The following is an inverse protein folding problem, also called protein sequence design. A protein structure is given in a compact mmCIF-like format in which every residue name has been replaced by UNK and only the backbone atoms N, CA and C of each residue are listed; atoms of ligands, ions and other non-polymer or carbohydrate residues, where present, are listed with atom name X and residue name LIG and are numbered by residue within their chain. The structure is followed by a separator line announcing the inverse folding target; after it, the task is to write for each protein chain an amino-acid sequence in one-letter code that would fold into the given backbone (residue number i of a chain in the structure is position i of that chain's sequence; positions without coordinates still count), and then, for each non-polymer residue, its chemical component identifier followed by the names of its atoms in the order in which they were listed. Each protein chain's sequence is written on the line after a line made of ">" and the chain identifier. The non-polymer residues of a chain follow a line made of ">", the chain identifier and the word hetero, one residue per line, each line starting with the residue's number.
data_IF_897016529713
#
_entry.id   IF_897016529713
#
_cell.length_a   1.000
_cell.length_b   1.000
_cell.length_c   1.000
_cell.angle_alpha   90.00
_cell.angle_beta   90.00
_cell.angle_gamma   90.00
#
_symmetry.space_group_name_H-M   'P 1'
#
loop_
_entity.id
_entity.type
_entity.pdbx_description
1 polymer ?
#
# COMPACT_ATOMS: atom_id res chain seq x y z
N UNK A 1 -52.30 9.56 -71.98
CA UNK A 1 -52.51 9.88 -70.21
C UNK A 1 -52.31 8.52 -69.39
N UNK A 2 -52.21 6.96 -69.65
CA UNK A 2 -52.35 5.66 -69.04
C UNK A 2 -50.89 6.12 -67.91
N UNK A 3 -49.88 6.73 -67.93
CA UNK A 3 -48.87 6.69 -67.18
C UNK A 3 -48.56 7.22 -65.74
N UNK A 4 -49.66 8.48 -65.41
CA UNK A 4 -49.99 8.86 -64.42
C UNK A 4 -50.79 7.96 -62.43
N UNK A 5 -51.59 6.90 -63.43
CA UNK A 5 -52.03 6.49 -62.81
C UNK A 5 -51.10 5.65 -61.80
N UNK A 6 -50.25 4.50 -62.20
CA UNK A 6 -49.34 4.02 -62.01
C UNK A 6 -48.67 4.24 -60.52
N UNK A 7 -47.87 5.46 -60.97
CA UNK A 7 -46.99 6.38 -59.90
C UNK A 7 -47.83 6.73 -58.32
N UNK A 8 -48.99 7.26 -58.77
CA UNK A 8 -50.12 7.15 -57.46
C UNK A 8 -50.14 5.89 -56.01
N UNK A 9 -50.29 4.64 -57.11
CA UNK A 9 -50.19 2.90 -56.39
C UNK A 9 -49.25 2.82 -56.05
N UNK A 10 -47.85 3.12 -56.57
CA UNK A 10 -46.60 2.88 -56.02
C UNK A 10 -46.53 3.85 -55.03
N UNK A 11 -46.75 5.06 -54.47
CA UNK A 11 -46.08 5.97 -53.15
C UNK A 11 -47.44 5.53 -52.22
N UNK A 12 -48.66 5.05 -52.82
CA UNK A 12 -49.57 4.49 -51.95
C UNK A 12 -49.22 2.93 -51.04
N UNK A 13 -48.69 2.02 -51.66
CA UNK A 13 -47.51 0.73 -51.56
C UNK A 13 -46.31 1.27 -50.43
N UNK A 14 -45.56 1.89 -51.01
CA UNK A 14 -44.58 2.25 -50.43
C UNK A 14 -44.29 3.00 -48.99
N UNK A 15 -45.71 4.13 -48.53
CA UNK A 15 -46.52 4.88 -47.90
C UNK A 15 -46.74 3.48 -46.41
N UNK A 16 -47.58 2.60 -47.21
CA UNK A 16 -48.17 1.44 -46.61
C UNK A 16 -46.94 0.47 -45.36
N UNK A 17 -45.98 0.30 -46.36
CA UNK A 17 -44.69 -0.70 -45.96
C UNK A 17 -43.99 0.30 -45.04
N UNK A 18 -43.87 1.66 -44.84
CA UNK A 18 -43.28 2.14 -44.09
C UNK A 18 -44.16 2.40 -42.79
N UNK A 19 -45.39 2.54 -42.96
CA UNK A 19 -45.67 3.09 -41.78
C UNK A 19 -46.07 1.42 -41.04
N UNK A 20 -45.87 0.53 -41.87
CA UNK A 20 -46.00 -1.14 -41.01
C UNK A 20 -44.78 -0.98 -40.07
N UNK A 21 -43.55 -0.66 -40.85
CA UNK A 21 -42.30 -0.50 -40.55
C UNK A 21 -42.53 0.06 -39.29
N UNK A 22 -43.00 1.18 -38.98
CA UNK A 22 -42.89 1.74 -37.86
C UNK A 22 -43.61 1.26 -36.85
N UNK A 23 -44.96 0.83 -36.80
CA UNK A 23 -45.82 0.04 -36.31
C UNK A 23 -45.24 -0.99 -35.52
N UNK A 24 -44.34 -1.81 -36.20
CA UNK A 24 -43.53 -3.26 -35.83
C UNK A 24 -42.88 -2.85 -34.79
N UNK A 25 -41.73 -2.27 -34.83
CA UNK A 25 -40.74 -1.00 -33.99
C UNK A 25 -41.67 -0.71 -32.83
N UNK A 26 -42.76 -0.08 -33.02
CA UNK A 26 -43.42 0.65 -31.44
C UNK A 26 -43.80 -0.42 -30.62
N UNK A 27 -44.67 -1.40 -31.46
CA UNK A 27 -44.93 -2.92 -30.52
C UNK A 27 -43.73 -3.84 -30.07
N UNK A 28 -42.66 -3.73 -30.79
CA UNK A 28 -41.79 -4.66 -30.09
C UNK A 28 -41.10 -3.95 -29.27
N UNK A 29 -40.99 -2.79 -29.29
CA UNK A 29 -40.54 -1.64 -27.90
C UNK A 29 -41.48 -2.07 -26.84
N UNK A 30 -42.77 -1.73 -27.07
CA UNK A 30 -44.04 -1.76 -25.60
C UNK A 30 -43.58 -3.31 -25.15
N UNK A 31 -43.31 -4.27 -26.06
CA UNK A 31 -43.17 -5.34 -25.27
C UNK A 31 -41.77 -6.04 -24.79
N UNK A 32 -40.85 -5.26 -25.53
CA UNK A 32 -39.67 -5.15 -24.74
C UNK A 32 -40.34 -4.54 -23.07
N UNK A 33 -40.28 -3.22 -22.91
CA UNK A 33 -40.54 -2.64 -21.64
C UNK A 33 -41.56 -3.55 -20.99
N UNK A 34 -43.14 -3.90 -21.37
CA UNK A 34 -43.73 -4.52 -20.48
C UNK A 34 -42.91 -5.99 -20.02
N UNK A 35 -41.85 -6.46 -20.96
CA UNK A 35 -41.40 -8.19 -20.55
C UNK A 35 -40.72 -7.55 -19.14
N UNK A 36 -39.62 -6.66 -19.25
CA UNK A 36 -38.97 -5.89 -18.28
C UNK A 36 -39.97 -5.53 -16.93
N UNK A 37 -40.43 -5.09 -17.24
CA UNK A 37 -41.88 -4.62 -16.15
C UNK A 37 -42.05 -5.83 -15.31
N UNK A 38 -42.68 -6.88 -15.94
CA UNK A 38 -43.09 -8.00 -15.32
C UNK A 38 -41.93 -9.00 -14.91
N UNK A 39 -40.37 -9.15 -15.23
CA UNK A 39 -38.88 -9.44 -14.50
C UNK A 39 -39.32 -8.75 -13.16
N UNK A 40 -39.05 -7.22 -13.18
CA UNK A 40 -38.93 -6.76 -11.50
C UNK A 40 -40.22 -6.87 -10.96
N UNK A 41 -40.96 -7.45 -11.29
CA UNK A 41 -42.63 -7.59 -10.34
C UNK A 41 -42.46 -8.74 -9.65
N UNK A 42 -41.87 -9.85 -10.33
CA UNK A 42 -41.46 -10.98 -9.70
C UNK A 42 -40.15 -11.53 -9.34
N UNK A 43 -39.34 -10.39 -9.22
CA UNK A 43 -38.08 -10.80 -7.93
C UNK A 43 -38.98 -10.46 -6.66
N UNK A 44 -38.98 -11.72 -5.76
CA UNK A 44 -39.32 -10.92 -4.20
C UNK A 44 -37.85 -9.75 -3.83
N UNK A 45 -38.12 -9.14 -2.94
CA UNK A 45 -37.11 -8.21 -2.59
C UNK A 45 -35.92 -8.80 -2.18
N UNK A 46 -34.90 -9.24 -2.48
CA UNK A 46 -33.65 -9.68 -2.28
C UNK A 46 -33.42 -9.29 -1.00
N UNK A 47 -33.58 -9.65 0.27
CA UNK A 47 -32.96 -9.73 1.53
C UNK A 47 -31.64 -9.84 2.01
N UNK A 48 -30.85 -9.02 1.95
CA UNK A 48 -29.57 -9.30 2.54
C UNK A 48 -29.40 -9.08 3.62
N UNK A 49 -28.95 -10.14 4.47
CA UNK A 49 -28.28 -9.75 5.87
C UNK A 49 -27.90 -8.49 6.20
N UNK A 50 -28.03 -7.78 7.52
CA UNK A 50 -27.29 -6.32 7.24
C UNK A 50 -25.61 -6.76 7.86
N UNK A 51 -25.37 -7.54 8.24
CA UNK A 51 -23.78 -7.86 8.44
C UNK A 51 -23.14 -8.52 7.46
N UNK A 52 -23.82 -9.03 5.99
CA UNK A 52 -23.54 -8.96 4.48
C UNK A 52 -23.72 -7.84 3.76
N UNK A 53 -24.08 -6.42 4.16
CA UNK A 53 -24.76 -5.60 3.49
C UNK A 53 -23.22 -4.65 3.98
N UNK A 54 -23.15 -4.66 5.53
CA UNK A 54 -22.05 -3.76 6.11
C UNK A 54 -20.53 -4.12 5.76
N UNK A 55 -20.57 -5.58 5.41
CA UNK A 55 -19.43 -6.01 4.90
C UNK A 55 -19.38 -5.76 3.19
N UNK A 56 -20.49 -5.39 2.50
CA UNK A 56 -20.01 -5.21 0.89
C UNK A 56 -19.87 -3.66 0.81
N UNK A 57 -20.22 -3.04 1.86
CA UNK A 57 -19.93 -1.50 2.02
C UNK A 57 -18.23 -0.82 2.23
N UNK A 58 -18.32 -1.93 3.18
CA UNK A 58 -16.45 -2.06 3.57
C UNK A 58 -15.52 -2.07 2.38
N UNK A 59 -15.98 -2.61 0.87
CA UNK A 59 -15.29 -3.27 -0.02
C UNK A 59 -15.00 -1.90 -1.39
N UNK A 60 -16.30 -0.81 -1.19
CA UNK A 60 -16.87 0.06 -1.38
C UNK A 60 -15.32 1.54 -1.57
N UNK A 61 -15.18 2.02 -2.99
CA UNK A 61 -14.38 2.80 -2.75
C UNK A 61 -14.60 4.36 -2.11
N UNK A 62 -14.27 5.51 -2.00
CA UNK A 62 -14.69 6.69 -1.29
C UNK A 62 -15.60 7.16 -2.17
N UNK A 63 -15.94 7.08 -3.93
CA UNK A 63 -16.57 7.66 -4.74
C UNK A 63 -17.89 7.24 -4.67
N UNK A 64 -17.56 5.77 -4.99
CA UNK A 64 -18.92 4.94 -4.18
C UNK A 64 -19.46 4.71 -3.41
N UNK A 65 -18.91 4.95 -2.24
CA UNK A 65 -19.80 5.37 -0.59
C UNK A 65 -20.53 6.44 -0.47
N UNK A 66 -19.90 7.50 -1.70
CA UNK A 66 -20.45 9.12 -1.31
C UNK A 66 -21.73 8.56 -2.51
N UNK A 67 -21.58 7.72 -3.20
CA UNK A 67 -22.90 7.32 -4.95
C UNK A 67 -24.22 6.66 -3.65
N UNK A 68 -23.73 5.69 -2.73
CA UNK A 68 -24.19 5.15 -1.81
C UNK A 68 -25.24 5.81 -1.16
N UNK A 69 -24.22 7.05 -0.20
CA UNK A 69 -24.54 7.19 0.65
C UNK A 69 -25.90 8.55 0.69
N UNK A 70 -26.64 8.95 -0.75
CA UNK A 70 -27.58 9.14 -1.25
C UNK A 70 -28.28 8.22 -1.52
N UNK A 71 -28.44 7.36 -1.49
CA UNK A 71 -29.31 6.18 -2.34
C UNK A 71 -30.88 6.73 -1.26
N UNK A 72 -30.62 6.11 0.31
CA UNK A 72 -31.44 6.20 1.48
C UNK A 72 -30.80 6.38 2.63
N UNK A 73 -32.06 6.71 3.71
CA UNK A 73 -31.08 6.94 5.24
C UNK A 73 -30.41 5.96 5.67
N UNK A 74 -31.15 4.24 5.47
CA UNK A 74 -30.53 3.17 6.07
C UNK A 74 -29.28 2.78 5.11
N UNK A 75 -28.75 3.01 3.99
CA UNK A 75 -27.66 3.18 3.48
C UNK A 75 -26.75 4.18 3.66
N UNK A 76 -27.30 5.37 3.80
CA UNK A 76 -26.45 6.52 4.21
C UNK A 76 -25.91 6.12 5.64
N UNK A 77 -26.66 5.83 6.72
CA UNK A 77 -25.78 5.49 7.82
C UNK A 77 -24.97 3.76 7.91
N UNK A 78 -25.37 2.90 7.06
CA UNK A 78 -24.30 2.18 7.06
C UNK A 78 -22.77 2.84 6.45
N UNK A 79 -22.88 3.74 5.72
CA UNK A 79 -21.63 4.41 5.17
C UNK A 79 -20.80 5.67 5.78
N UNK A 80 -21.63 5.71 6.87
CA UNK A 80 -21.32 6.89 7.70
C UNK A 80 -20.47 5.92 8.88
N UNK A 81 -21.10 4.91 9.78
CA UNK A 81 -20.48 3.61 10.46
C UNK A 81 -18.70 3.36 9.73
N UNK A 82 -19.37 2.87 8.53
CA UNK A 82 -17.82 3.01 7.50
C UNK A 82 -17.26 3.68 7.60
N UNK A 83 -17.45 5.14 7.04
CA UNK A 83 -16.58 6.65 7.83
C UNK A 83 -16.21 6.34 8.18
N UNK A 84 -17.06 6.68 9.75
CA UNK A 84 -16.19 6.51 11.14
C UNK A 84 -14.83 5.20 11.27
N UNK A 85 -15.20 4.19 11.18
CA UNK A 85 -14.46 3.46 11.07
C UNK A 85 -12.94 3.27 10.04
N UNK A 86 -13.45 3.84 8.96
CA UNK A 86 -12.11 3.94 8.16
C UNK A 86 -11.65 4.83 8.61
N UNK A 87 -11.74 6.31 9.17
CA UNK A 87 -11.25 7.15 10.05
C UNK A 87 -10.51 6.44 11.16
N UNK A 88 -10.77 5.55 11.96
CA UNK A 88 -10.15 5.13 13.11
C UNK A 88 -9.37 3.77 12.77
N UNK A 89 -9.37 3.77 11.41
CA UNK A 89 -8.51 1.89 11.38
C UNK A 89 -7.36 2.40 10.00
N UNK A 90 -7.83 3.54 9.44
CA UNK A 90 -7.17 3.61 8.27
C UNK A 90 -6.93 5.57 7.61
N UNK A 91 -6.44 6.14 9.03
CA UNK A 91 -6.59 7.49 8.59
C UNK A 91 -5.37 7.87 7.70
N UNK A 92 -6.39 8.96 6.95
CA UNK A 92 -5.48 9.80 5.86
C UNK A 92 -4.75 10.80 6.65
N UNK A 93 -3.27 10.63 7.14
CA UNK A 93 -2.33 11.41 7.98
C UNK A 93 -1.67 12.06 7.13
N UNK A 94 -1.84 12.82 6.53
CA UNK A 94 -1.02 13.89 5.69
C UNK A 94 0.43 14.10 5.88
N UNK A 95 0.89 13.45 6.95
CA UNK A 95 2.30 13.06 7.01
C UNK A 95 2.53 11.49 7.67
N UNK A 96 2.21 10.46 7.19
CA UNK A 96 2.73 9.37 6.86
C UNK A 96 3.87 9.50 5.92
N UNK A 97 3.83 9.88 5.33
CA UNK A 97 5.08 10.21 3.65
C UNK A 97 5.43 12.01 3.79
N UNK A 98 6.58 11.74 3.37
CA UNK A 98 7.18 13.25 3.01
C UNK A 98 8.35 13.18 2.17
N UNK A 99 8.57 14.11 1.34
CA UNK A 99 9.39 14.32 -0.25
C UNK A 99 10.49 15.08 0.75
N UNK A 100 11.47 14.44 0.51
CA UNK A 100 12.44 15.53 1.20
C UNK A 100 13.41 16.15 0.23
N UNK A 101 12.60 16.64 -0.60
CA UNK A 101 13.31 17.71 -1.95
C UNK A 101 12.49 19.04 -1.89
N UNK A 102 11.55 19.34 -0.70
CA UNK A 102 10.51 20.22 -1.23
C UNK A 102 11.30 21.53 -0.04
N UNK A 103 11.86 22.45 -0.68
CA UNK A 103 12.48 23.78 -1.12
C UNK A 103 13.34 24.09 0.31
N UNK A 104 13.58 23.68 1.49
CA UNK A 104 13.59 24.20 2.33
C UNK A 104 15.48 23.34 2.89
N UNK A 105 15.82 22.55 2.88
CA UNK A 105 16.77 21.45 2.63
C UNK A 105 18.06 21.82 2.08
N UNK A 106 19.38 22.21 2.85
CA UNK A 106 20.38 22.57 2.04
C UNK A 106 21.08 21.65 1.90
N UNK A 107 20.62 20.15 1.97
CA UNK A 107 21.15 18.89 1.34
C UNK A 107 21.36 18.67 0.13
N UNK A 108 22.42 19.45 -0.21
CA UNK A 108 22.81 19.17 -2.35
C UNK A 108 22.20 17.41 -2.55
N UNK A 109 22.02 17.88 -3.75
CA UNK A 109 21.55 16.54 -4.69
C UNK A 109 22.01 15.50 -4.16
N UNK A 110 21.22 14.42 -3.71
CA UNK A 110 21.95 13.00 -3.13
C UNK A 110 21.17 12.16 -4.93
N UNK A 111 22.73 11.67 -5.70
CA UNK A 111 22.21 11.25 -6.98
C UNK A 111 23.16 10.00 -6.81
N UNK A 112 22.22 9.07 -7.06
CA UNK A 112 22.71 7.39 -6.82
C UNK A 112 24.63 7.25 -7.58
N UNK A 113 25.04 6.71 -6.89
CA UNK A 113 26.71 6.37 -6.99
C UNK A 113 26.29 5.70 -8.76
N UNK A 114 27.70 5.56 -8.98
CA UNK A 114 28.18 4.65 -10.34
C UNK A 114 27.68 3.07 -9.76
N UNK A 115 27.08 2.31 -10.14
CA UNK A 115 26.76 1.17 -9.59
C UNK A 115 27.97 -0.16 -9.17
N UNK A 116 27.96 -1.00 -8.60
CA UNK A 116 28.98 -1.66 -7.95
C UNK A 116 28.49 -2.90 -7.43
N UNK A 117 27.05 -3.24 -8.07
CA UNK A 117 26.74 -4.97 -7.47
C UNK A 117 26.65 -5.04 -6.03
N UNK A 118 26.52 -3.78 -5.06
CA UNK A 118 26.29 -4.13 -3.81
C UNK A 118 24.97 -4.70 -3.45
N UNK A 119 24.91 -5.63 -2.64
CA UNK A 119 23.61 -6.24 -1.59
C UNK A 119 23.91 -6.66 -0.46
N UNK A 120 23.36 -5.35 0.00
CA UNK A 120 23.43 -5.48 1.58
C UNK A 120 22.09 -5.21 2.34
N UNK A 121 21.36 -5.91 2.97
CA UNK A 121 20.31 -6.36 3.43
C UNK A 121 19.96 -5.69 5.23
N UNK A 122 19.47 -4.39 5.91
CA UNK A 122 19.07 -4.40 7.04
C UNK A 122 20.47 -4.48 7.93
N UNK A 123 21.53 -3.98 7.16
CA UNK A 123 23.32 -3.82 7.79
C UNK A 123 23.10 -2.61 9.18
N UNK A 124 23.51 -2.58 10.34
CA UNK A 124 23.65 -2.25 11.66
C UNK A 124 25.05 -1.22 11.43
N UNK A 125 24.65 0.04 11.60
CA UNK A 125 26.13 0.86 11.45
C UNK A 125 25.22 2.51 12.28
N UNK A 126 26.32 3.21 12.90
CA UNK A 126 26.22 3.98 13.82
C UNK A 126 25.84 5.55 12.42
N UNK A 127 25.15 5.98 12.92
CA UNK A 127 24.51 7.29 12.11
C UNK A 127 25.69 8.26 12.24
N UNK A 128 25.84 8.33 13.72
CA UNK A 128 26.93 9.60 13.92
C UNK A 128 28.53 9.28 13.30
N UNK A 129 29.09 8.44 12.81
CA UNK A 129 29.85 7.69 12.22
C UNK A 129 29.99 6.72 10.86
N UNK A 130 28.80 7.10 9.77
CA UNK A 130 28.48 6.18 8.96
C UNK A 130 29.78 6.23 8.15
N UNK A 131 30.78 6.92 8.19
CA UNK A 131 31.74 6.21 7.53
C UNK A 131 32.79 5.39 7.97
N UNK A 132 32.86 5.53 9.18
CA UNK A 132 33.46 4.31 9.83
C UNK A 132 33.42 2.79 10.09
N UNK A 133 31.75 3.09 9.80
CA UNK A 133 30.91 1.93 9.98
C UNK A 133 30.27 0.77 9.19
N UNK A 134 30.38 1.81 7.85
CA UNK A 134 30.00 0.86 6.79
C UNK A 134 30.95 1.24 5.86
N UNK A 135 30.82 -0.41 5.13
CA UNK A 135 31.87 -0.59 3.87
C UNK A 135 32.11 0.39 3.17
N UNK A 136 33.50 0.63 2.45
CA UNK A 136 34.08 1.31 2.02
C UNK A 136 33.36 1.57 0.51
N UNK A 137 32.49 0.44 0.53
CA UNK A 137 32.08 -0.08 -1.14
C UNK A 137 30.85 1.07 -1.27
N UNK A 138 30.26 1.11 -0.08
CA UNK A 138 28.91 1.80 -0.10
C UNK A 138 29.26 3.43 0.60
N UNK A 139 30.48 3.76 0.25
CA UNK A 139 30.56 5.54 0.64
C UNK A 139 29.67 6.51 -0.34
N UNK A 140 29.80 5.63 -1.63
CA UNK A 140 28.81 6.47 -2.67
C UNK A 140 27.33 6.77 -2.41
N UNK A 141 26.62 6.30 -0.91
CA UNK A 141 25.51 6.45 -0.52
C UNK A 141 25.42 7.40 0.92
N UNK A 142 26.59 7.74 1.16
CA UNK A 142 26.79 8.60 1.94
C UNK A 142 25.83 10.26 2.16
N UNK A 143 26.04 10.75 0.46
CA UNK A 143 24.62 11.86 0.41
C UNK A 143 23.40 11.37 0.60
N UNK A 144 22.81 10.25 0.54
CA UNK A 144 21.48 9.91 0.66
C UNK A 144 21.68 9.94 2.62
N UNK A 145 22.55 8.95 3.14
CA UNK A 145 22.57 9.10 4.27
C UNK A 145 22.40 10.21 5.09
N UNK A 146 23.11 11.24 4.62
CA UNK A 146 23.17 12.89 5.18
C UNK A 146 21.78 13.19 5.00
N UNK A 147 21.30 13.16 4.00
CA UNK A 147 20.30 13.67 3.48
C UNK A 147 18.70 13.18 4.70
N UNK A 148 18.68 11.90 4.45
CA UNK A 148 17.76 11.39 5.33
C UNK A 148 18.02 11.77 6.83
N UNK A 149 19.05 11.51 7.40
CA UNK A 149 19.40 11.37 8.70
C UNK A 149 18.82 12.99 9.62
N UNK A 150 19.07 14.21 9.21
CA UNK A 150 18.25 15.28 9.57
C UNK A 150 19.03 15.24 11.11
N UNK A 151 18.67 15.61 12.33
CA UNK A 151 19.21 15.16 13.40
C UNK A 151 18.80 13.91 14.41
N UNK A 152 18.18 12.98 13.25
CA UNK A 152 18.45 11.61 14.14
C UNK A 152 20.02 11.24 14.26
N UNK A 153 19.88 10.32 15.34
CA UNK A 153 21.11 9.45 16.04
C UNK A 153 20.86 8.53 16.47
N UNK A 154 22.32 7.80 16.67
CA UNK A 154 21.95 6.29 17.20
C UNK A 154 22.26 5.39 16.11
N UNK A 155 21.99 4.27 16.06
CA UNK A 155 21.73 3.04 15.40
C UNK A 155 20.81 3.13 14.39
N UNK A 156 21.13 3.14 13.30
CA UNK A 156 20.63 2.78 12.11
C UNK A 156 20.50 1.53 10.89
N UNK A 157 20.29 1.23 10.18
CA UNK A 157 19.62 -0.17 8.88
C UNK A 157 20.08 -0.30 7.52
N UNK A 158 21.09 -0.22 7.06
CA UNK A 158 20.88 -0.17 5.45
C UNK A 158 21.17 -1.17 4.83
N UNK A 159 20.10 -0.81 3.54
CA UNK A 159 19.69 -1.83 2.19
C UNK A 159 20.61 -0.67 1.54
N UNK A 160 21.11 -1.85 0.76
CA UNK A 160 21.52 -1.11 -0.58
C UNK A 160 21.54 -2.45 -2.03
N UNK A 161 20.45 -2.31 -2.86
CA UNK A 161 20.29 -3.59 -3.75
C UNK A 161 20.10 -2.91 -5.16
N UNK A 162 21.57 -3.75 -5.71
CA UNK A 162 22.11 -3.27 -6.80
C UNK A 162 22.00 -4.14 -7.85
N UNK A 163 20.97 -4.83 -8.67
CA UNK A 163 21.04 -5.58 -9.50
C UNK A 163 20.30 -5.43 -10.77
N UNK A 164 20.29 -6.79 -11.94
CA UNK A 164 19.88 -6.52 -12.84
C UNK A 164 18.41 -7.26 -12.49
N UNK A 165 16.90 -6.71 -12.91
CA UNK A 165 15.83 -7.46 -12.63
C UNK A 165 14.92 -7.13 -13.81
N UNK A 166 14.47 -8.55 -14.39
CA UNK A 166 13.83 -9.22 -15.56
C UNK A 166 12.81 -7.79 -15.70
N UNK A 167 12.05 -7.82 -16.92
CA UNK A 167 11.41 -6.79 -16.82
C UNK A 167 9.87 -7.30 -16.26
N UNK A 168 9.10 -6.72 -16.27
CA UNK A 168 8.27 -7.82 -15.54
C UNK A 168 7.60 -7.91 -14.25
N UNK A 169 9.01 -7.82 -13.64
CA UNK A 169 9.33 -8.04 -12.09
C UNK A 169 9.69 -7.42 -11.48
N UNK A 170 8.90 -7.26 -10.02
CA UNK A 170 9.35 -5.93 -8.96
C UNK A 170 10.57 -6.10 -8.47
N UNK A 171 11.24 -4.80 -7.92
CA UNK A 171 13.17 -5.50 -7.98
C UNK A 171 12.90 -5.43 -6.39
N UNK A 172 12.01 -4.96 -5.46
CA UNK A 172 11.72 -5.52 -3.66
C UNK A 172 10.00 -6.32 -3.81
N UNK A 173 9.82 -6.73 -2.89
CA UNK A 173 8.38 -7.39 -2.87
C UNK A 173 7.25 -6.71 -3.32
N UNK A 174 7.05 -7.18 -4.10
CA UNK A 174 5.85 -6.95 -5.00
C UNK A 174 4.32 -6.87 -4.29
N UNK A 175 3.78 -6.12 -4.41
CA UNK A 175 2.16 -6.02 -4.03
C UNK A 175 2.51 -5.07 -2.77
N UNK A 176 0.75 -5.02 -2.18
CA UNK A 176 0.96 -3.62 -1.48
C UNK A 176 1.34 -4.49 0.32
N UNK A 177 2.40 -3.47 0.80
CA UNK A 177 2.15 -4.07 2.37
C UNK A 177 3.00 -2.92 2.81
N UNK A 178 2.86 -2.83 4.37
CA UNK A 178 3.46 -2.42 5.39
C UNK A 178 5.00 -2.80 5.91
N UNK A 179 5.75 -2.37 6.37
CA UNK A 179 7.34 -2.71 7.07
C UNK A 179 7.13 -3.40 8.49
N UNK A 180 5.39 -3.10 9.34
CA UNK A 180 5.19 -3.44 10.53
C UNK A 180 4.11 -4.49 10.67
N UNK A 181 4.93 -5.85 10.21
CA UNK A 181 4.04 -6.81 10.47
C UNK A 181 3.33 -7.05 11.53
N UNK A 182 2.01 -8.02 11.65
CA UNK A 182 1.45 -8.65 12.99
C UNK A 182 1.97 -9.60 12.76
N UNK A 183 2.06 -9.97 14.31
CA UNK A 183 2.35 -11.14 15.06
C UNK A 183 1.11 -10.99 15.61
N UNK A 184 0.72 -12.32 16.53
CA UNK A 184 -0.58 -12.45 17.18
C UNK A 184 0.13 -13.09 18.56
N UNK A 185 -0.45 -12.21 19.90
CA UNK A 185 -0.01 -12.81 21.10
C UNK A 185 -0.96 -13.39 21.76
N UNK A 186 -0.88 -14.70 22.02
CA UNK A 186 -1.64 -15.38 23.06
C UNK A 186 -1.53 -14.98 24.51
N UNK A 187 -3.35 -14.48 24.81
CA UNK A 187 -3.49 -13.59 26.34
C UNK A 187 -3.31 -14.46 27.12
N UNK A 188 -2.18 -14.50 27.89
CA UNK A 188 -2.21 -15.52 29.24
C UNK A 188 -3.00 -15.22 30.64
N UNK A 189 -3.86 -14.25 30.48
CA UNK A 189 -4.96 -13.57 31.17
C UNK A 189 -6.46 -14.19 31.15
N UNK A 190 -6.50 -14.98 30.19
CA UNK A 190 -7.66 -15.55 30.18
C UNK A 190 -8.23 -16.64 31.60
N UNK A 191 -8.91 -15.72 32.72
CA UNK A 191 -9.55 -16.67 33.78
C UNK A 191 -10.09 -18.01 33.65
N UNK A 192 -9.83 -18.57 34.77
CA UNK A 192 -9.92 -19.92 34.63
C UNK A 192 -11.28 -19.95 34.59
N UNK A 193 -12.26 -20.59 33.09
CA UNK A 193 -13.64 -20.82 33.17
C UNK A 193 -13.80 -20.11 31.48
N UNK A 194 -13.18 -19.08 31.13
CA UNK A 194 -12.92 -18.11 29.32
C UNK A 194 -12.46 -19.79 28.65
N UNK A 195 -13.92 -20.29 27.93
CA UNK A 195 -13.52 -21.59 27.02
C UNK A 195 -12.68 -21.61 25.93
N UNK A 196 -11.76 -20.06 26.18
CA UNK A 196 -11.36 -19.06 24.50
C UNK A 196 -9.94 -18.71 24.89
N UNK A 197 -9.22 -18.81 24.16
CA UNK A 197 -8.20 -18.52 24.11
C UNK A 197 -8.32 -17.03 23.08
N UNK A 198 -8.23 -15.90 23.58
CA UNK A 198 -7.88 -14.81 23.11
C UNK A 198 -6.66 -14.66 22.75
N UNK A 199 -6.76 -13.75 21.52
CA UNK A 199 -5.52 -13.19 20.66
C UNK A 199 -5.82 -11.95 20.51
N UNK A 200 -4.17 -11.21 20.78
CA UNK A 200 -4.20 -9.90 20.44
C UNK A 200 -3.12 -9.80 19.46
N UNK A 201 -3.90 -9.42 18.40
CA UNK A 201 -2.39 -8.49 17.10
C UNK A 201 -1.93 -7.56 17.85
N UNK A 202 -0.41 -7.95 17.46
CA UNK A 202 0.92 -7.18 17.55
C UNK A 202 1.77 -6.75 16.65
N UNK A 203 1.92 -5.32 16.23
CA UNK A 203 2.82 -4.85 15.57
C UNK A 203 4.17 -4.89 15.35
N UNK A 204 5.03 -5.42 15.23
CA UNK A 204 6.37 -5.25 14.93
C UNK A 204 6.57 -4.17 14.54
N UNK A 205 7.57 -3.48 14.95
CA UNK A 205 8.19 -1.90 14.67
C UNK A 205 9.47 -1.95 13.79
N UNK A 206 9.56 -1.33 13.07
CA UNK A 206 10.77 -1.37 12.15
C UNK A 206 10.62 0.15 11.78
N UNK A 207 11.47 1.21 12.54
CA UNK A 207 12.07 2.11 12.70
C UNK A 207 10.81 3.19 13.43
N UNK A 208 9.46 3.06 13.37
CA UNK A 208 8.26 3.61 13.75
C UNK A 208 8.26 4.63 13.80
N UNK A 209 8.54 5.64 13.30
CA UNK A 209 8.62 7.22 12.37
C UNK A 209 7.71 7.59 12.75
N UNK A 210 7.63 8.63 13.44
CA UNK A 210 6.83 9.78 14.14
C UNK A 210 6.97 11.20 13.81
N UNK A 211 6.36 12.01 12.77
CA UNK A 211 6.51 13.23 12.09
C UNK A 211 5.56 13.95 13.25
N UNK A 212 6.23 14.76 14.05
CA UNK A 212 6.06 16.07 14.79
C UNK A 212 5.39 17.37 13.92
N UNK A 213 4.31 17.58 14.19
CA UNK A 213 4.35 19.45 13.80
C UNK A 213 4.48 20.28 14.73
N UNK A 214 5.20 20.92 14.14
CA UNK A 214 5.24 22.11 15.32
C UNK A 214 4.54 23.27 14.89
N UNK A 215 3.91 23.86 16.54
CA UNK A 215 2.77 24.63 16.27
C UNK A 215 3.49 26.32 16.35
N UNK A 216 4.49 26.35 16.46
CA UNK A 216 5.56 27.44 16.52
C UNK A 216 5.68 28.72 15.53
N UNK A 217 4.83 28.31 14.54
CA UNK A 217 5.25 29.51 13.26
C UNK A 217 4.37 29.25 12.44
N UNK A 218 2.75 29.36 13.17
CA UNK A 218 1.25 29.51 12.35
C UNK A 218 0.54 28.60 11.89
N UNK A 219 -0.49 28.92 10.64
CA UNK A 219 -1.07 27.42 10.62
C UNK A 219 -0.75 26.43 9.32
N UNK A 220 0.60 27.14 8.80
CA UNK A 220 1.45 26.37 8.03
C UNK A 220 2.50 26.01 8.85
N UNK A 221 3.03 25.89 9.88
CA UNK A 221 4.11 25.72 10.78
C UNK A 221 4.87 24.50 10.17
N UNK A 222 6.31 25.04 10.40
CA UNK A 222 7.93 24.37 9.73
C UNK A 222 7.74 22.90 10.67
N UNK A 223 8.25 22.02 9.99
CA UNK A 223 8.80 20.80 9.96
C UNK A 223 9.59 20.66 10.95
N UNK A 224 9.38 20.44 12.24
CA UNK A 224 10.64 20.14 13.21
C UNK A 224 11.56 19.35 13.43
N UNK A 225 10.46 18.13 13.51
CA UNK A 225 11.65 16.41 13.19
C UNK A 225 10.51 15.18 13.17
N UNK A 226 11.53 14.32 12.73
CA UNK A 226 11.33 13.31 12.19
C UNK A 226 11.58 12.79 13.43
N UNK A 227 11.28 11.71 13.89
CA UNK A 227 11.76 10.63 14.80
C UNK A 227 11.96 9.41 13.98
N UNK A 228 12.71 9.04 13.96
CA UNK A 228 12.97 7.37 13.00
C UNK A 228 12.27 7.32 11.59
N UNK A 229 11.84 5.77 11.65
CA UNK A 229 10.86 5.74 10.36
C UNK A 229 12.06 5.13 9.41
N UNK A 230 11.64 5.27 8.30
CA UNK A 230 11.86 4.34 6.75
C UNK A 230 12.41 5.68 5.73
N UNK A 231 13.92 6.02 5.28
CA UNK A 231 13.57 6.59 4.13
C UNK A 231 13.92 5.70 2.94
N UNK A 232 13.61 5.72 1.62
CA UNK A 232 13.89 4.87 0.46
C UNK A 232 13.99 5.49 -0.93
N UNK A 233 14.61 5.43 -1.46
CA UNK A 233 15.02 5.87 -3.22
C UNK A 233 15.40 4.94 -3.82
N UNK A 234 15.04 5.02 -5.30
CA UNK A 234 15.46 4.17 -6.32
C UNK A 234 15.67 5.09 -7.79
N UNK A 235 16.44 4.55 -8.08
CA UNK A 235 17.31 5.01 -9.57
C UNK A 235 16.56 4.70 -10.98
N UNK A 236 15.24 4.26 -10.28
CA UNK A 236 14.24 4.16 -11.51
C UNK A 236 12.68 4.71 -11.22
N UNK A 237 12.37 5.67 -11.88
CA UNK A 237 11.18 6.29 -11.67
C UNK A 237 9.80 5.13 -11.93
N UNK A 238 9.14 5.54 -11.23
CA UNK A 238 7.59 4.69 -11.60
C UNK A 238 7.86 3.12 -11.19
N UNK A 239 8.57 3.22 -10.38
CA UNK A 239 8.99 1.57 -9.97
C UNK A 239 8.45 1.64 -8.23
N UNK A 240 8.33 2.68 -7.44
CA UNK A 240 7.86 3.00 -6.35
C UNK A 240 6.53 3.24 -6.14
N UNK A 241 5.64 2.54 -5.39
CA UNK A 241 4.38 3.83 -5.23
C UNK A 241 4.45 3.35 -2.85
N UNK A 242 3.80 5.17 -2.49
CA UNK A 242 3.71 4.86 -1.21
C UNK A 242 2.05 5.67 -1.44
N UNK A 243 1.16 5.38 -0.40
CA UNK A 243 0.00 5.64 0.25
C UNK A 243 0.07 6.53 0.93
N UNK A 244 -0.28 7.78 0.74
CA UNK A 244 -0.02 8.59 2.43
C UNK A 244 -1.16 8.59 3.05
N UNK A 245 -1.51 7.05 3.50
CA UNK A 245 -2.25 6.31 4.77
C UNK A 245 -1.16 5.83 6.07
N UNK A 246 -2.05 5.80 7.33
CA UNK A 246 -1.57 5.14 8.28
C UNK A 246 -1.97 3.68 8.53
N UNK A 247 -1.53 2.92 8.54
CA UNK A 247 -2.92 1.27 9.18
C UNK A 247 -2.41 0.89 10.58
N UNK A 248 -3.84 1.80 11.63
CA UNK A 248 -3.72 1.98 12.56
C UNK A 248 -4.13 0.12 12.88
N UNK A 249 -4.69 -0.47 12.47
CA UNK A 249 -5.03 -1.45 12.99
C UNK A 249 -4.95 -2.74 12.55
N UNK A 250 -3.61 -3.63 13.69
CA UNK A 250 -2.70 -4.49 12.90
C UNK A 250 -4.04 -5.53 12.22
N UNK A 251 -5.09 -5.94 12.49
CA UNK A 251 -6.07 -6.98 12.17
C UNK A 251 -6.23 -6.90 10.41
N UNK A 252 -5.53 -5.47 9.99
CA UNK A 252 -5.34 -5.54 8.77
C UNK A 252 -4.34 -6.21 8.00
N UNK A 253 -3.46 -6.42 8.72
CA UNK A 253 -2.11 -6.58 7.95
C UNK A 253 -1.71 -8.34 8.38
N UNK A 254 -1.28 -9.25 7.77
CA UNK A 254 -1.00 -10.32 7.48
C UNK A 254 0.61 -10.56 8.26
N UNK A 255 1.02 -11.58 8.31
CA UNK A 255 2.00 -12.17 8.83
C UNK A 255 3.30 -11.52 8.17
N UNK A 256 3.12 -11.38 7.41
CA UNK A 256 4.32 -10.61 6.43
C UNK A 256 3.91 -9.10 6.37
N UNK A 257 2.89 -8.45 6.74
CA UNK A 257 2.69 -6.37 6.29
C UNK A 257 2.04 -6.73 5.15
N UNK A 258 1.31 -7.74 4.15
CA UNK A 258 0.94 -7.20 3.34
C UNK A 258 -0.57 -7.12 3.55
N UNK A 259 -1.18 -6.03 2.78
CA UNK A 259 -2.07 -5.51 3.23
C UNK A 259 -3.66 -5.48 2.03
N UNK A 260 -2.74 -6.15 0.79
CA UNK A 260 -3.33 -6.13 -0.32
C UNK A 260 -5.08 -6.05 -0.50
N UNK A 261 -5.65 -6.88 0.53
CA UNK A 261 -7.31 -6.87 0.39
C UNK A 261 -7.77 -5.25 0.47
N UNK A 262 -6.91 -4.35 1.02
CA UNK A 262 -7.38 -2.80 1.35
C UNK A 262 -6.84 -1.82 0.54
N UNK A 263 -6.63 -2.18 -0.78
CA UNK A 263 -6.22 -1.02 -1.72
C UNK A 263 -7.01 -0.25 -1.86
N UNK A 264 -8.43 -0.17 -1.95
CA UNK A 264 -9.66 -0.03 -2.36
C UNK A 264 -10.08 1.56 -1.25
N UNK A 265 -9.11 1.29 0.03
CA UNK A 265 -9.02 2.11 1.10
C UNK A 265 -8.55 3.26 1.42
N UNK A 266 -7.11 2.80 0.37
CA UNK A 266 -6.10 4.44 0.44
C UNK A 266 -5.92 5.66 -0.36
N UNK A 267 -7.21 5.18 -1.27
CA UNK A 267 -7.15 6.81 -2.24
C UNK A 267 -6.00 6.31 -3.92
N UNK A 268 -6.06 7.71 -3.67
CA UNK A 268 -4.87 7.52 -4.69
C UNK A 268 -3.21 7.99 -4.42
N UNK A 269 -2.43 6.69 -5.24
CA UNK A 269 -1.00 6.68 -4.30
C UNK A 269 -0.17 7.63 -5.35
N UNK A 270 0.70 8.28 -4.27
CA UNK A 270 2.15 8.85 -4.74
C UNK A 270 3.65 8.10 -5.81
N UNK A 271 3.52 8.01 -6.66
CA UNK A 271 4.86 7.51 -7.53
C UNK A 271 6.05 8.59 -7.05
N UNK A 272 7.04 7.13 -7.10
CA UNK A 272 8.14 8.54 -7.15
C UNK A 272 9.07 8.52 -8.11
N UNK A 273 9.53 9.40 -8.82
CA UNK A 273 10.15 9.46 -9.43
C UNK A 273 11.97 9.15 -9.08
N UNK A 274 12.85 8.97 -10.35
CA UNK A 274 14.13 8.26 -9.99
C UNK A 274 14.88 9.12 -9.07
N UNK A 275 15.89 9.10 -8.56
CA UNK A 275 16.42 9.23 -7.54
C UNK A 275 15.85 9.98 -6.23
N UNK A 276 14.42 10.18 -6.38
CA UNK A 276 13.61 11.09 -5.28
C UNK A 276 14.31 9.96 -3.79
N UNK A 277 13.97 10.78 -2.64
CA UNK A 277 13.93 9.86 -1.68
C UNK A 277 12.63 10.63 -0.99
N UNK A 278 11.86 9.29 -0.38
CA UNK A 278 10.76 9.94 0.65
C UNK A 278 11.00 9.26 2.16
N UNK A 279 10.58 9.89 3.33
CA UNK A 279 10.46 9.16 4.41
C UNK A 279 9.02 8.47 4.44
N UNK A 280 8.59 7.56 5.18
CA UNK A 280 7.69 6.97 5.52
C UNK A 280 7.59 6.12 7.08
N UNK A 281 6.56 5.99 7.47
CA UNK A 281 6.13 5.24 8.43
C UNK A 281 6.70 3.74 8.10
N UNK A 282 6.59 2.99 9.21
CA UNK A 282 6.81 1.50 9.45
C UNK A 282 5.42 0.67 8.93
N UNK A 283 4.08 1.82 9.53
CA UNK A 283 3.05 1.56 8.91
C UNK A 283 2.40 2.78 7.75
N UNK A 284 3.05 3.25 6.91
CA UNK A 284 2.68 3.21 5.54
C UNK A 284 2.61 2.50 4.62
N UNK A 285 1.50 2.37 3.87
CA UNK A 285 1.19 1.64 2.30
C UNK A 285 2.17 1.53 1.79
N UNK A 286 2.87 0.98 1.05
CA UNK A 286 3.92 1.20 -0.52
C UNK A 286 3.63 -0.17 -1.05
N UNK A 287 4.37 0.03 -2.02
CA UNK A 287 4.58 -1.07 -2.94
C UNK A 287 5.86 -1.11 -4.10
N UNK A 288 6.76 -2.33 -4.17
CA UNK A 288 7.25 -2.18 -5.32
C UNK A 288 6.92 -2.88 -6.62
N UNK A 289 6.95 -1.90 -7.62
CA UNK A 289 5.86 -2.35 -8.95
C UNK A 289 6.84 -3.14 -10.29
N UNK A 290 6.08 -3.81 -10.57
CA UNK A 290 7.55 -4.15 -12.03
C UNK A 290 7.84 -3.43 -12.68
N UNK A 291 8.95 -4.26 -13.13
CA UNK A 291 9.59 -2.57 -14.31
C UNK A 291 8.97 -3.09 -15.64
N UNK A 292 8.89 -1.93 -16.40
CA UNK A 292 8.27 -1.56 -17.53
C UNK A 292 9.44 -1.64 -18.30
N UNK A 293 8.88 -2.03 -19.35
CA UNK A 293 9.84 -2.02 -20.93
C UNK A 293 10.56 -0.54 -21.50
N UNK A 294 11.42 -0.11 -21.30
CA UNK A 294 11.97 1.01 -21.99
C UNK A 294 11.95 0.80 -23.52
N UNK A 295 12.52 -0.53 -24.05
CA UNK A 295 13.18 -0.68 -25.25
C UNK A 295 12.68 -2.17 -26.19
N UNK A 296 12.40 -1.86 -27.24
CA UNK A 296 12.12 -3.28 -27.76
C UNK A 296 12.77 -4.10 -27.21
N UNK A 297 12.53 -5.39 -27.45
CA UNK A 297 13.15 -6.65 -26.99
C UNK A 297 14.43 -6.45 -25.97
N UNK A 298 14.14 -5.42 -24.57
CA UNK A 298 14.93 -5.30 -23.27
C UNK A 298 14.32 -6.40 -22.17
N UNK A 299 15.36 -7.67 -21.86
CA UNK A 299 14.75 -8.41 -20.92
C UNK A 299 15.21 -8.25 -19.31
N UNK A 300 16.05 -6.99 -19.60
CA UNK A 300 16.16 -6.74 -17.90
C UNK A 300 16.69 -5.19 -17.84
N UNK A 301 16.29 -4.87 -17.06
CA UNK A 301 16.69 -3.34 -16.64
C UNK A 301 17.54 -3.44 -15.51
N UNK A 302 18.52 -2.86 -14.84
CA UNK A 302 19.53 -2.53 -13.81
C UNK A 302 18.82 -1.38 -13.20
N UNK A 303 19.02 -2.00 -11.52
CA UNK A 303 18.18 -1.07 -10.73
C UNK A 303 19.24 -0.48 -9.50
N UNK A 304 19.02 0.42 -8.68
CA UNK A 304 19.83 0.73 -7.68
C UNK A 304 18.41 1.00 -6.56
N UNK A 305 18.45 0.37 -5.49
CA UNK A 305 17.42 0.77 -4.34
C UNK A 305 18.38 0.74 -3.27
N UNK A 306 17.78 1.86 -2.86
CA UNK A 306 18.39 2.30 -0.93
C UNK A 306 17.07 2.80 -0.26
N UNK A 307 17.38 1.61 1.15
CA UNK A 307 16.55 2.00 2.48
C UNK A 307 17.33 2.21 3.57
N UNK A 308 17.20 2.91 4.31
CA UNK A 308 17.68 3.27 5.08
C UNK A 308 16.32 3.55 6.75
N UNK A 309 16.63 2.40 7.73
CA UNK A 309 16.02 2.43 8.32
C UNK A 309 16.46 3.47 9.68
N UNK A 310 15.66 4.13 10.50
CA UNK A 310 15.92 4.81 11.71
C UNK A 310 15.08 4.85 12.67
N UNK A 311 15.69 4.54 13.91
CA UNK A 311 14.32 4.53 15.18
C UNK A 311 14.26 2.55 15.28
N UNK A 312 14.00 2.43 16.50
CA UNK A 312 13.57 1.13 17.10
C UNK A 312 12.92 0.02 15.73
N UNK A 313 14.37 -0.93 15.90
CA UNK A 313 13.65 -2.21 15.50
C UNK A 313 13.16 -3.04 16.43
N UNK A 314 12.18 -4.22 16.14
CA UNK A 314 12.03 -5.14 17.57
C UNK A 314 12.60 -6.69 16.99
N UNK A 315 13.03 -7.37 16.02
CA UNK A 315 13.83 -7.81 15.47
C UNK A 315 14.68 -8.21 14.37
N UNK A 316 15.78 -8.37 14.28
CA UNK A 316 16.70 -8.83 13.29
C UNK A 316 16.68 -10.18 13.13
N UNK A 317 16.54 -10.46 11.68
CA UNK A 317 16.34 -11.50 11.14
C UNK A 317 18.01 -12.25 10.47
N UNK A 318 19.17 -12.49 10.84
CA UNK A 318 19.95 -13.11 10.92
C UNK A 318 20.52 -13.95 9.67
N UNK A 319 19.55 -15.15 9.08
CA UNK A 319 19.30 -15.39 7.79
C UNK A 319 19.04 -14.52 6.37
N UNK A 320 18.69 -13.33 6.78
CA UNK A 320 18.09 -12.57 5.63
C UNK A 320 18.68 -11.12 5.94
N UNK A 321 19.09 -11.10 6.80
CA UNK A 321 19.95 -9.73 7.20
C UNK A 321 21.85 -9.87 6.85
N UNK A 322 22.17 -8.62 6.49
CA UNK A 322 23.90 -8.63 6.82
C UNK A 322 24.19 -8.06 7.38
N UNK A 323 25.18 -9.04 8.40
CA UNK A 323 25.54 -8.35 9.84
C UNK A 323 26.79 -7.31 9.03
N UNK A 324 26.85 -6.20 10.37
CA UNK A 324 27.94 -5.29 10.23
C UNK A 324 29.55 -6.26 10.35
N UNK A 325 30.34 -5.61 9.08
CA UNK A 325 31.72 -5.99 8.86
C UNK A 325 32.71 -5.35 10.09
N UNK A 326 32.37 -4.24 10.90
CA UNK A 326 32.51 -3.76 11.52
C UNK A 326 32.48 -3.93 13.22
N UNK A 327 31.35 -5.00 13.31
CA UNK A 327 31.36 -5.27 14.77
C UNK A 327 29.97 -4.86 15.39
N UNK A 328 29.22 -4.03 14.71
CA UNK A 328 28.01 -3.23 14.70
C UNK A 328 26.92 -4.04 15.18
N UNK A 329 26.38 -4.43 16.27
CA UNK A 329 25.29 -4.93 16.38
C UNK A 329 24.00 -4.58 16.93
N UNK A 330 22.82 -5.25 15.95
CA UNK A 330 21.51 -4.87 16.09
C UNK A 330 21.05 -4.28 17.60
N UNK A 331 20.32 -3.32 17.53
CA UNK A 331 19.85 -2.90 19.15
C UNK A 331 18.36 -3.42 19.30
N UNK A 332 18.16 -4.98 19.12
CA UNK A 332 17.14 -5.74 19.19
C UNK A 332 17.47 -6.82 19.09
N UNK A 333 16.36 -7.69 19.47
CA UNK A 333 16.09 -9.36 19.16
C UNK A 333 16.85 -9.35 17.91
N UNK A 334 17.60 -10.55 17.79
CA UNK A 334 18.44 -11.12 17.36
C UNK A 334 17.65 -12.63 17.05
N UNK A 335 17.33 -13.15 15.72
CA UNK A 335 16.65 -14.27 16.07
C UNK A 335 16.99 -15.38 14.12
N UNK A 336 17.48 -16.12 14.32
CA UNK A 336 18.08 -16.81 13.39
C UNK A 336 16.60 -17.80 12.35
N UNK A 337 15.51 -17.40 12.62
CA UNK A 337 14.51 -17.96 12.06
C UNK A 337 14.28 -17.28 10.32
N UNK A 338 13.87 -18.51 9.75
CA UNK A 338 13.89 -18.09 8.05
C UNK A 338 12.03 -17.48 8.52
N UNK A 339 12.04 -16.03 8.24
CA UNK A 339 10.87 -15.71 7.72
C UNK A 339 10.10 -15.79 7.08
N UNK A 340 10.10 -16.58 6.15
CA UNK A 340 9.77 -16.88 4.66
C UNK A 340 9.47 -18.34 5.25
N UNK A 341 9.86 -19.24 5.95
CA UNK A 341 9.87 -20.34 5.87
C UNK A 341 8.56 -20.91 7.01
N UNK A 342 8.35 -20.08 8.21
CA UNK A 342 7.44 -20.03 9.10
C UNK A 342 6.06 -19.96 9.28
N UNK A 343 5.67 -19.35 7.61
CA UNK A 343 4.51 -19.26 6.89
C UNK A 343 4.28 -20.78 6.39
N UNK A 344 4.85 -20.82 5.65
CA UNK A 344 5.07 -22.27 5.01
C UNK A 344 4.27 -23.48 5.49
N UNK A 345 4.54 -23.69 7.22
CA UNK A 345 3.63 -25.00 7.76
C UNK A 345 2.69 -24.28 8.38
N UNK A 346 1.58 -23.38 7.87
CA UNK A 346 0.09 -23.00 8.22
C UNK A 346 0.09 -23.06 9.64
N UNK A 347 1.13 -23.16 10.26
CA UNK A 347 1.52 -22.77 12.10
C UNK A 347 2.13 -21.26 12.04
N UNK A 348 2.27 -20.05 10.94
CA UNK A 348 2.82 -19.10 11.01
C UNK A 348 2.62 -18.04 12.00
N UNK A 349 1.11 -18.27 13.03
CA UNK A 349 0.81 -17.06 13.40
C UNK A 349 1.54 -17.70 15.14
N UNK A 350 2.19 -18.74 15.23
CA UNK A 350 2.38 -19.30 16.58
C UNK A 350 4.01 -19.15 16.53
N UNK A 351 4.58 -19.73 15.56
CA UNK A 351 5.91 -20.06 15.92
C UNK A 351 7.10 -19.00 15.99
N UNK A 352 6.58 -18.12 14.90
CA UNK A 352 7.21 -16.97 14.89
C UNK A 352 7.55 -16.16 16.13
N UNK A 353 6.50 -15.67 17.44
CA UNK A 353 6.59 -15.48 18.35
C UNK A 353 6.82 -16.12 19.94
N UNK A 354 6.41 -17.96 19.70
CA UNK A 354 7.08 -18.57 20.94
C UNK A 354 8.20 -17.96 20.85
N UNK A 355 9.31 -17.96 19.73
CA UNK A 355 10.58 -18.15 19.47
C UNK A 355 10.95 -16.56 19.57
N UNK A 356 10.89 -15.37 19.19
CA UNK A 356 11.07 -14.15 19.65
C UNK A 356 10.37 -13.69 21.38
N UNK A 357 9.31 -14.10 21.45
CA UNK A 357 9.23 -13.28 23.04
C UNK A 357 10.49 -14.80 24.33
N UNK A 358 10.44 -15.43 23.75
CA UNK A 358 11.41 -16.65 25.11
C UNK A 358 13.36 -15.70 24.73
N UNK A 359 13.34 -14.34 24.03
CA UNK A 359 13.91 -13.87 24.19
C UNK A 359 14.25 -12.55 24.85
N UNK A 360 13.51 -12.25 24.88
CA UNK A 360 12.99 -10.95 25.16
C UNK A 360 12.55 -10.82 26.69
#
# INVERSE_FOLDING_TARGET
>A
MRKRGDNKQRERIERRQLNRGADREQRQAQRHAAAIARATHRSTPVTIPLDVFEDIVRYCDGKTLSSLASTCHFISACVAKEVQWREANVPHVPRAYLRMYEEDYEFGDATFPRPRGIQINMMPFHLEDAAGTIPAECHGYLAFIRQCVGRSTGLAYLTIDEREVPIGESHRRGGLHIDSPTVWEELLDSEPGDAGKRFKPYALRWGFGVGRRSHRDGPWGQFEMIDGGIFFASSSAGTTRVYPNLILNPAMVDAHGSIKGYRHLLGDPIELDAGEVCWITDKTPHESLPLRRKRPGQKFSFRQFFRLVTGPVDVWFSKHNTPSPFGVLPDCVVTDVDKFEVVARGDGKRTLYSEIVNYS
#
